data_IF_724784174974
#
_entry.id   IF_724784174974
#
_cell.length_a   1.000
_cell.length_b   1.000
_cell.length_c   1.000
_cell.angle_alpha   90.00
_cell.angle_beta   90.00
_cell.angle_gamma   90.00
#
_symmetry.space_group_name_H-M   'P 1'
#
loop_
_entity.id
_entity.type
_entity.pdbx_description
1 polymer ?
#
# COMPACT_ATOMS: atom_id res chain seq x y z
N UNK A 1 -25.57 3.08 78.75
CA UNK A 1 -25.03 1.44 79.05
C UNK A 1 -24.33 2.37 80.38
N UNK A 2 -24.16 3.66 80.97
CA UNK A 2 -23.45 3.93 81.92
C UNK A 2 -24.72 3.77 83.13
N UNK A 3 -25.49 4.97 82.94
CA UNK A 3 -26.93 4.67 83.67
C UNK A 3 -27.63 3.38 83.69
N UNK A 4 -27.38 2.32 82.97
CA UNK A 4 -28.19 1.30 83.33
C UNK A 4 -27.18 0.52 83.90
N UNK A 5 -26.34 0.70 83.86
CA UNK A 5 -25.06 -0.01 84.48
C UNK A 5 -25.49 0.13 86.58
N UNK A 6 -25.55 1.61 85.96
CA UNK A 6 -26.00 2.09 87.81
C UNK A 6 -27.06 2.27 88.57
N UNK A 7 -28.41 1.84 87.67
CA UNK A 7 -29.67 1.39 87.82
C UNK A 7 -29.96 -0.05 88.38
N UNK A 8 -29.17 -1.16 87.68
CA UNK A 8 -28.98 -2.27 88.14
C UNK A 8 -27.52 -2.79 89.52
N UNK A 9 -27.30 -1.85 89.52
CA UNK A 9 -25.85 -1.96 90.03
C UNK A 9 -24.80 -2.49 90.70
N UNK A 10 -24.36 -2.89 88.89
CA UNK A 10 -22.99 -3.60 88.47
C UNK A 10 -22.05 -3.25 88.82
N UNK A 11 -20.95 -3.74 89.37
CA UNK A 11 -19.63 -3.18 90.17
C UNK A 11 -18.84 -2.76 88.90
N UNK A 12 -17.83 -1.88 89.23
CA UNK A 12 -17.21 -1.05 88.23
C UNK A 12 -16.01 -2.00 87.20
N UNK A 13 -15.68 -2.94 88.11
CA UNK A 13 -14.85 -4.15 87.43
C UNK A 13 -15.36 -4.53 86.65
N UNK A 14 -16.72 -5.36 86.15
CA UNK A 14 -17.07 -5.25 85.57
C UNK A 14 -17.71 -4.57 84.83
N UNK A 15 -18.13 -3.46 85.01
CA UNK A 15 -18.16 -2.26 83.86
C UNK A 15 -17.07 -2.07 82.92
N UNK A 16 -15.98 -2.37 83.58
CA UNK A 16 -14.47 -1.85 82.70
C UNK A 16 -14.30 -3.21 82.22
N UNK A 17 -14.76 -4.56 82.61
CA UNK A 17 -14.17 -5.51 81.79
C UNK A 17 -15.43 -5.62 80.41
N UNK A 18 -16.97 -5.12 80.74
CA UNK A 18 -17.50 -4.94 79.65
C UNK A 18 -16.55 -3.82 78.77
N UNK A 19 -16.48 -2.80 78.92
CA UNK A 19 -15.60 -1.61 78.35
C UNK A 19 -14.92 -2.00 77.31
N UNK A 20 -14.09 -2.87 78.33
CA UNK A 20 -12.70 -3.64 77.21
C UNK A 20 -13.19 -4.38 76.44
N UNK A 21 -13.86 -5.11 76.49
CA UNK A 21 -14.54 -6.23 75.67
C UNK A 21 -15.19 -5.65 74.18
N UNK A 22 -15.62 -4.15 74.52
CA UNK A 22 -16.27 -3.15 73.73
C UNK A 22 -15.04 -2.62 72.84
N UNK A 23 -13.95 -1.86 73.63
CA UNK A 23 -12.86 -1.41 72.88
C UNK A 23 -11.99 -2.29 72.39
N UNK A 24 -11.50 -3.66 72.79
CA UNK A 24 -10.89 -4.89 71.83
C UNK A 24 -12.23 -4.59 70.74
N UNK A 25 -13.09 -5.26 70.39
CA UNK A 25 -13.67 -5.38 69.31
C UNK A 25 -13.70 -4.06 68.28
N UNK A 26 -13.67 -2.79 69.00
CA UNK A 26 -13.62 -1.61 68.08
C UNK A 26 -12.13 -1.43 67.50
N UNK A 27 -11.42 -1.83 68.10
CA UNK A 27 -9.43 -2.01 67.89
C UNK A 27 -9.39 -2.82 67.14
N UNK A 28 -9.60 -4.13 66.64
CA UNK A 28 -9.79 -5.05 66.11
C UNK A 28 -10.62 -4.52 64.19
N UNK A 29 -11.38 -4.46 64.55
CA UNK A 29 -12.50 -3.43 63.09
C UNK A 29 -11.58 -2.35 63.00
N UNK A 30 -11.47 -1.78 63.29
CA UNK A 30 -10.19 -0.40 62.88
C UNK A 30 -8.87 -0.75 62.13
N UNK A 31 -8.34 -1.55 62.94
CA UNK A 31 -7.01 -2.45 62.62
C UNK A 31 -7.37 -2.93 61.10
N UNK A 32 -8.25 -4.25 61.25
CA UNK A 32 -8.71 -4.19 59.75
C UNK A 32 -8.96 -3.12 58.80
N UNK A 33 -9.53 -2.33 58.65
CA UNK A 33 -9.90 -1.34 58.06
C UNK A 33 -8.44 -0.58 57.78
N UNK A 34 -7.89 -0.34 58.23
CA UNK A 34 -6.41 -0.02 58.33
C UNK A 34 -5.51 -0.78 57.64
N UNK A 35 -5.30 -1.62 57.32
CA UNK A 35 -5.07 -3.21 56.69
C UNK A 35 -5.49 -3.34 55.25
N UNK A 36 -6.77 -3.36 55.27
CA UNK A 36 -7.37 -3.00 53.71
C UNK A 36 -6.72 -1.81 53.02
N UNK A 37 -6.67 -0.60 53.64
CA UNK A 37 -6.47 0.71 53.17
C UNK A 37 -5.11 0.37 52.65
N UNK A 38 -4.39 0.55 53.42
CA UNK A 38 -2.66 0.36 53.02
C UNK A 38 -2.53 -1.06 52.08
N UNK A 39 -3.33 -2.10 52.30
CA UNK A 39 -3.05 -3.27 50.85
C UNK A 39 -3.44 -2.86 49.82
N UNK A 40 -4.53 -1.71 49.58
CA UNK A 40 -5.61 -1.07 48.53
C UNK A 40 -3.92 -0.23 47.70
N UNK A 41 -3.06 0.72 48.56
CA UNK A 41 -2.21 1.80 48.30
C UNK A 41 -1.21 1.21 47.64
N UNK A 42 -0.95 -0.10 48.36
CA UNK A 42 0.17 -0.69 47.68
C UNK A 42 -0.17 -1.63 46.98
N UNK A 43 -1.17 -2.11 46.41
CA UNK A 43 -1.38 -2.73 44.67
C UNK A 43 -1.62 -1.02 44.12
N UNK A 44 -1.83 -0.17 44.06
CA UNK A 44 -2.11 0.78 43.59
C UNK A 44 -0.99 1.92 42.95
N UNK A 45 0.06 1.69 44.44
CA UNK A 45 1.66 1.85 43.97
C UNK A 45 2.71 1.13 42.73
N UNK A 46 1.85 0.09 43.00
CA UNK A 46 2.57 -1.21 42.12
C UNK A 46 2.26 -1.10 40.95
N UNK A 47 0.84 -1.02 40.28
CA UNK A 47 0.11 -0.86 39.44
C UNK A 47 0.68 0.70 38.64
N UNK A 48 0.58 1.88 39.41
CA UNK A 48 1.46 2.89 39.18
C UNK A 48 3.01 2.48 38.20
N UNK A 49 3.54 1.68 39.07
CA UNK A 49 5.09 1.73 38.48
C UNK A 49 5.32 0.36 37.60
N UNK A 50 4.41 -0.17 36.93
CA UNK A 50 4.43 -1.31 36.28
C UNK A 50 4.08 -0.18 34.78
N UNK A 51 2.48 0.71 35.08
CA UNK A 51 2.17 1.08 33.92
C UNK A 51 3.25 2.03 33.11
N UNK A 52 3.97 2.90 34.02
CA UNK A 52 5.23 4.37 33.76
C UNK A 52 5.74 3.27 33.42
N UNK A 53 6.53 2.05 33.74
CA UNK A 53 7.51 1.35 32.67
C UNK A 53 7.01 1.07 31.11
N UNK A 54 5.70 0.41 31.26
CA UNK A 54 5.15 -0.39 29.93
C UNK A 54 4.99 1.06 29.27
N UNK A 55 4.24 2.41 29.64
CA UNK A 55 4.49 3.74 28.85
C UNK A 55 6.33 4.12 28.44
N UNK A 56 6.99 4.06 29.42
CA UNK A 56 8.88 4.50 29.18
C UNK A 56 8.88 3.16 28.25
N UNK A 57 8.51 2.26 27.88
CA UNK A 57 8.59 1.48 26.93
C UNK A 57 8.41 1.63 25.55
N UNK A 58 6.95 1.69 25.21
CA UNK A 58 5.93 1.79 24.43
C UNK A 58 6.14 3.21 23.80
N UNK A 59 6.30 4.52 24.25
CA UNK A 59 7.46 5.73 23.87
C UNK A 59 8.14 5.35 23.08
N UNK A 60 9.37 4.89 24.14
CA UNK A 60 10.52 4.08 23.05
C UNK A 60 10.61 3.65 21.97
N UNK A 61 9.62 2.45 21.48
CA UNK A 61 9.47 1.73 20.15
C UNK A 61 8.70 2.72 19.47
N UNK A 62 7.66 3.50 19.89
CA UNK A 62 7.15 4.25 19.16
C UNK A 62 7.94 5.60 18.59
N UNK A 63 8.90 5.86 19.26
CA UNK A 63 9.55 7.13 18.87
C UNK A 63 8.86 8.27 19.25
N UNK A 64 8.04 8.46 20.55
CA UNK A 64 7.21 9.42 20.77
C UNK A 64 7.67 10.19 22.69
N UNK A 65 7.85 11.18 22.54
CA UNK A 65 8.07 11.83 23.96
C UNK A 65 7.68 11.30 25.25
N UNK A 66 8.21 11.38 26.12
CA UNK A 66 8.04 10.55 27.50
C UNK A 66 6.81 11.43 28.25
N UNK A 67 6.01 10.68 28.94
CA UNK A 67 4.67 11.19 29.57
C UNK A 67 5.38 11.99 30.49
N UNK A 68 4.63 13.60 30.73
CA UNK A 68 5.18 14.65 31.64
C UNK A 68 4.37 14.03 33.16
N UNK A 69 4.83 14.32 34.08
CA UNK A 69 4.61 13.70 35.16
C UNK A 69 3.95 15.19 35.83
N UNK A 70 2.29 14.85 35.85
CA UNK A 70 1.76 15.80 36.76
C UNK A 70 1.73 15.94 38.01
N UNK A 71 2.40 16.86 38.25
CA UNK A 71 2.71 17.26 39.79
C UNK A 71 1.53 17.01 41.05
N UNK A 72 0.36 17.49 40.50
CA UNK A 72 -1.06 17.69 41.68
C UNK A 72 -2.05 16.64 41.33
N UNK A 73 -1.26 14.89 41.42
CA UNK A 73 -2.86 14.07 41.27
C UNK A 73 -2.45 12.88 42.02
N UNK A 74 -4.08 12.45 42.62
CA UNK A 74 -4.09 11.74 43.46
C UNK A 74 -3.63 10.27 43.02
N UNK A 75 -2.90 9.31 43.76
CA UNK A 75 -2.65 7.91 43.34
C UNK A 75 -4.02 7.06 42.65
N UNK A 76 -5.25 7.17 42.44
CA UNK A 76 -6.35 6.61 42.07
C UNK A 76 -6.07 7.71 40.58
N UNK A 77 -5.72 8.40 40.27
CA UNK A 77 -5.81 9.14 38.80
C UNK A 77 -4.22 9.14 37.94
N UNK A 78 -3.86 8.97 38.83
CA UNK A 78 -2.53 8.30 37.80
C UNK A 78 -2.37 7.28 37.60
N UNK A 79 -2.71 6.81 38.06
CA UNK A 79 -3.04 4.95 37.76
C UNK A 79 -3.89 4.86 36.59
N UNK A 80 -5.41 5.54 37.02
CA UNK A 80 -6.39 5.34 35.89
C UNK A 80 -5.67 6.03 34.43
N UNK A 81 -5.14 7.77 34.80
CA UNK A 81 -4.49 8.29 33.71
C UNK A 81 -3.20 6.81 32.63
N UNK A 82 -2.38 6.94 33.77
CA UNK A 82 -1.31 6.22 33.07
C UNK A 82 -1.53 4.24 32.04
N UNK A 83 -2.74 4.20 32.89
CA UNK A 83 -2.97 2.89 31.98
C UNK A 83 -4.01 3.20 31.01
N UNK A 84 -4.82 4.26 30.83
CA UNK A 84 -5.48 4.53 29.66
C UNK A 84 -4.39 5.12 28.40
N UNK A 85 -3.76 5.62 28.95
CA UNK A 85 -2.44 6.19 27.85
C UNK A 85 -1.59 4.62 27.50
N UNK A 86 -1.18 4.32 28.45
CA UNK A 86 -0.39 2.43 27.78
C UNK A 86 -1.63 2.30 27.23
N UNK A 87 -2.92 1.70 26.89
CA UNK A 87 -3.79 0.97 26.22
C UNK A 87 -4.11 2.08 24.93
N UNK A 88 -3.71 3.29 25.13
CA UNK A 88 -3.72 4.21 23.96
C UNK A 88 -2.23 3.75 22.89
N UNK A 89 -1.30 3.94 23.08
CA UNK A 89 -0.41 3.58 23.06
C UNK A 89 0.06 2.40 22.29
N UNK A 90 -0.49 1.18 23.21
CA UNK A 90 -0.61 0.06 22.34
C UNK A 90 -1.16 -0.54 21.32
N UNK A 91 -2.39 0.15 21.88
CA UNK A 91 -3.17 0.27 20.13
C UNK A 91 -2.70 1.27 19.14
N UNK A 92 -1.91 1.84 18.70
CA UNK A 92 -1.06 2.76 17.83
C UNK A 92 -0.11 2.30 17.42
N UNK A 93 0.69 1.10 18.58
CA UNK A 93 1.82 0.40 18.16
C UNK A 93 1.05 -0.90 17.34
N UNK A 94 -0.10 -1.33 17.40
CA UNK A 94 -0.57 -2.47 16.49
C UNK A 94 -1.53 -2.02 15.30
N UNK A 95 -1.62 -0.63 15.45
CA UNK A 95 -2.37 0.18 14.18
C UNK A 95 -1.37 0.33 12.85
N UNK A 96 -0.05 0.66 13.86
CA UNK A 96 1.20 1.18 12.68
C UNK A 96 1.53 -0.16 12.24
N UNK A 97 1.98 -1.77 12.83
CA UNK A 97 2.04 -2.61 12.56
C UNK A 97 1.07 -3.19 11.57
N UNK A 98 -0.21 -3.65 11.62
CA UNK A 98 -1.21 -3.44 11.07
C UNK A 98 -1.05 -2.70 9.74
N UNK A 99 -0.69 -1.78 9.41
CA UNK A 99 -0.59 -0.79 8.54
C UNK A 99 0.54 -0.90 7.78
N UNK A 100 1.80 -1.25 8.06
CA UNK A 100 2.67 -1.72 7.59
C UNK A 100 2.70 -3.11 7.19
N UNK A 101 2.44 -4.31 7.49
CA UNK A 101 2.06 -5.49 6.72
C UNK A 101 0.86 -5.47 5.41
N UNK A 102 0.16 -4.85 5.58
CA UNK A 102 -1.18 -4.49 4.66
C UNK A 102 -0.20 -3.30 3.23
N UNK A 103 0.44 -2.38 3.64
CA UNK A 103 1.86 -1.50 2.25
C UNK A 103 2.28 -2.94 1.77
N UNK A 104 3.26 -3.54 2.86
CA UNK A 104 4.42 -4.44 2.46
C UNK A 104 3.23 -5.81 1.66
N UNK A 105 2.26 -6.01 1.32
CA UNK A 105 1.42 -6.94 0.60
C UNK A 105 0.88 -6.11 -0.88
N UNK A 106 0.43 -5.19 -0.35
CA UNK A 106 0.24 -4.27 -2.01
C UNK A 106 2.20 -3.78 -2.53
N UNK A 107 2.83 -3.81 -1.58
CA UNK A 107 4.39 -3.95 -2.27
C UNK A 107 4.60 -4.65 -2.73
N UNK A 108 4.39 -6.23 -2.54
CA UNK A 108 4.89 -7.28 -3.38
C UNK A 108 3.98 -7.10 -4.15
N UNK A 109 2.55 -7.78 -4.19
CA UNK A 109 1.67 -7.56 -5.83
C UNK A 109 2.41 -6.34 -6.84
N UNK A 110 2.45 -5.12 -6.52
CA UNK A 110 3.10 -4.58 -7.33
C UNK A 110 4.54 -4.90 -7.81
N UNK A 111 5.20 -5.03 -7.05
CA UNK A 111 6.58 -5.73 -7.38
C UNK A 111 7.07 -7.01 -8.16
N UNK A 112 6.11 -7.68 -7.97
CA UNK A 112 5.69 -8.85 -9.05
C UNK A 112 5.28 -8.36 -10.42
N UNK A 113 4.11 -7.56 -10.42
CA UNK A 113 3.33 -7.45 -11.98
C UNK A 113 4.83 -6.61 -12.37
N UNK A 114 5.74 -5.71 -11.74
CA UNK A 114 6.37 -4.68 -12.68
C UNK A 114 7.98 -5.41 -13.07
N UNK A 115 7.92 -6.48 -12.20
CA UNK A 115 9.27 -7.16 -11.82
C UNK A 115 10.39 -6.31 -11.14
N UNK A 116 9.97 -5.77 -10.04
CA UNK A 116 10.94 -4.75 -9.25
C UNK A 116 11.09 -5.28 -7.95
N UNK A 117 12.25 -4.76 -7.32
CA UNK A 117 12.23 -5.26 -5.65
C UNK A 117 11.81 -4.52 -4.75
N UNK A 118 11.22 -5.16 -4.03
CA UNK A 118 10.15 -4.65 -2.76
C UNK A 118 11.02 -3.72 -1.77
N UNK A 119 9.99 -2.58 -1.49
CA UNK A 119 10.69 -1.58 -0.67
C UNK A 119 11.91 -2.25 0.77
N UNK A 120 12.35 -2.04 1.02
CA UNK A 120 12.84 -2.58 2.98
C UNK A 120 12.43 -1.64 3.72
N UNK A 121 11.92 -2.22 4.76
CA UNK A 121 11.90 -1.59 6.42
C UNK A 121 12.09 -2.61 7.03
N UNK A 122 12.94 -2.56 8.54
CA UNK A 122 12.66 -3.72 9.26
C UNK A 122 11.65 -3.82 9.85
N UNK A 123 10.84 -5.23 9.20
CA UNK A 123 9.75 -5.52 9.75
C UNK A 123 9.57 -6.39 10.79
N UNK A 124 10.79 -6.31 11.72
CA UNK A 124 10.84 -6.72 13.24
C UNK A 124 10.46 -5.02 14.01
N UNK A 125 10.98 -4.05 13.58
CA UNK A 125 10.61 -2.55 14.43
C UNK A 125 9.26 -2.35 14.15
N UNK A 126 8.69 -1.67 14.93
CA UNK A 126 7.53 -0.27 15.30
C UNK A 126 8.26 0.73 14.58
N UNK A 127 7.38 0.64 12.92
CA UNK A 127 7.33 1.90 11.77
C UNK A 127 7.31 3.31 13.03
N UNK A 128 8.38 4.47 12.54
CA UNK A 128 7.97 5.34 12.96
C UNK A 128 6.79 6.02 11.62
N UNK A 129 6.15 7.44 11.82
CA UNK A 129 5.07 8.05 10.99
C UNK A 129 6.02 8.65 9.63
N UNK A 130 7.34 9.02 9.57
CA UNK A 130 7.91 9.18 8.46
C UNK A 130 7.84 7.94 7.82
N UNK A 131 8.46 7.08 8.05
CA UNK A 131 8.77 5.44 7.52
C UNK A 131 7.71 5.11 6.57
N UNK A 132 6.18 5.04 7.57
CA UNK A 132 4.80 4.73 7.03
C UNK A 132 4.82 5.52 5.83
N UNK A 133 5.01 6.59 6.08
CA UNK A 133 5.17 8.30 4.79
C UNK A 133 5.85 8.01 4.07
N UNK A 134 7.08 7.76 3.91
CA UNK A 134 7.65 7.79 2.31
C UNK A 134 7.03 5.76 2.12
N UNK A 135 7.14 4.90 2.65
CA UNK A 135 6.11 3.77 2.25
C UNK A 135 5.08 3.89 1.58
N UNK A 136 3.85 4.93 1.84
CA UNK A 136 2.93 4.99 1.27
C UNK A 136 3.77 6.10 0.10
N UNK A 137 4.21 6.76 -0.37
CA UNK A 137 5.12 7.32 -1.19
C UNK A 137 5.55 6.60 -2.04
N UNK A 138 6.16 5.99 -1.98
CA UNK A 138 7.08 5.05 -2.97
C UNK A 138 5.58 3.78 -3.45
N UNK A 139 4.68 3.30 -2.84
CA UNK A 139 3.13 2.86 -3.61
C UNK A 139 2.54 3.56 -4.22
N UNK A 140 2.45 5.36 -4.24
CA UNK A 140 1.95 5.81 -5.07
C UNK A 140 2.70 6.31 -6.57
N UNK A 141 4.41 6.08 -6.30
CA UNK A 141 4.82 6.24 -7.24
C UNK A 141 4.96 4.70 -8.38
N UNK A 142 4.51 3.98 -7.57
CA UNK A 142 5.07 2.37 -8.23
C UNK A 142 3.25 1.89 -8.78
N UNK A 143 2.62 2.74 -8.15
CA UNK A 143 1.45 2.22 -8.83
C UNK A 143 0.98 3.37 -10.09
N UNK A 144 1.30 4.79 -9.69
CA UNK A 144 1.76 5.52 -11.32
C UNK A 144 2.46 5.08 -12.20
N UNK A 145 3.93 4.13 -11.95
CA UNK A 145 4.47 3.84 -12.68
C UNK A 145 3.57 2.37 -13.69
N UNK A 146 2.98 1.65 -12.77
CA UNK A 146 2.11 0.69 -13.22
C UNK A 146 0.91 1.04 -14.49
N UNK A 147 0.61 2.46 -13.63
CA UNK A 147 -0.73 3.04 -14.85
C UNK A 147 0.13 3.64 -16.28
N UNK A 148 0.99 3.85 -15.78
CA UNK A 148 2.16 4.54 -17.15
C UNK A 148 2.38 3.10 -18.24
N UNK A 149 2.80 1.89 -17.43
CA UNK A 149 3.40 0.76 -18.30
C UNK A 149 2.16 0.40 -19.09
N UNK A 150 0.69 0.14 -18.26
CA UNK A 150 -0.10 -0.45 -18.58
C UNK A 150 -0.65 0.33 -20.09
N UNK A 151 -0.78 1.73 -19.51
CA UNK A 151 -0.91 2.38 -20.70
C UNK A 151 -0.10 2.54 -21.68
N UNK A 152 0.95 2.61 -21.84
CA UNK A 152 2.11 2.34 -23.01
C UNK A 152 1.88 1.31 -23.86
N UNK A 153 1.41 -0.11 -22.89
CA UNK A 153 1.42 -1.73 -23.13
C UNK A 153 0.12 -1.32 -24.38
N UNK A 154 -1.15 -0.79 -23.80
CA UNK A 154 -2.37 -1.21 -24.57
C UNK A 154 -2.21 -0.50 -25.71
N UNK A 155 -1.81 0.92 -25.61
CA UNK A 155 -1.50 1.96 -26.79
C UNK A 155 -0.55 0.92 -27.74
N UNK A 156 0.54 0.33 -27.61
CA UNK A 156 2.12 -0.11 -28.42
C UNK A 156 1.18 -1.20 -29.14
N UNK A 157 0.34 -2.20 -28.63
CA UNK A 157 -0.28 -3.57 -28.75
C UNK A 157 -1.15 -2.97 -29.95
N UNK A 158 -2.17 -2.05 -29.41
CA UNK A 158 -2.51 -1.95 -30.68
C UNK A 158 -2.76 -1.28 -31.85
N UNK A 159 -1.15 -1.10 -32.13
CA UNK A 159 -0.10 -0.60 -32.79
C UNK A 159 0.18 -1.46 -33.42
N UNK A 160 0.75 -2.71 -32.60
CA UNK A 160 1.08 -3.75 -33.58
C UNK A 160 0.64 -4.78 -34.38
N UNK A 161 -0.84 -4.59 -33.45
CA UNK A 161 -2.12 -5.68 -33.95
C UNK A 161 -2.21 -4.60 -35.66
N UNK A 162 -2.37 -3.06 -35.92
CA UNK A 162 -3.00 -2.86 -36.99
C UNK A 162 -1.62 -3.20 -38.11
N UNK A 163 -0.69 -2.93 -37.41
CA UNK A 163 0.87 -3.37 -38.50
C UNK A 163 0.80 -4.48 -38.52
N UNK A 164 0.52 -5.22 -38.41
CA UNK A 164 0.52 -6.96 -38.36
C UNK A 164 -0.81 -7.58 -39.81
N UNK A 165 -1.93 -6.69 -39.08
CA UNK A 165 -3.04 -6.50 -40.25
C UNK A 165 -2.42 -5.99 -41.39
N UNK A 166 -1.91 -4.78 -41.59
CA UNK A 166 -1.53 -3.93 -42.74
C UNK A 166 -0.51 -4.93 -43.29
N UNK A 167 0.33 -6.16 -42.86
CA UNK A 167 1.30 -6.68 -43.15
C UNK A 167 1.20 -8.18 -43.64
N UNK A 168 -0.15 -8.59 -43.33
CA UNK A 168 -0.71 -9.57 -43.62
C UNK A 168 0.49 -10.86 -41.95
N UNK A 169 0.89 -10.48 -41.50
CA UNK A 169 1.78 -11.00 -40.82
C UNK A 169 0.91 -11.58 -39.21
N UNK A 170 1.33 -12.84 -39.03
CA UNK A 170 0.75 -13.61 -38.34
C UNK A 170 1.67 -13.84 -36.73
N UNK A 171 1.19 -13.51 -35.54
CA UNK A 171 2.12 -13.77 -34.57
C UNK A 171 3.01 -15.25 -34.36
N UNK A 172 4.61 -15.18 -34.99
CA UNK A 172 5.21 -15.91 -35.09
C UNK A 172 6.06 -16.68 -34.21
N UNK A 173 6.35 -15.65 -33.08
CA UNK A 173 7.04 -15.63 -32.14
C UNK A 173 6.48 -15.97 -30.69
N UNK A 174 7.07 -16.83 -29.47
CA UNK A 174 6.05 -16.88 -28.16
C UNK A 174 5.57 -15.71 -27.86
N UNK A 175 6.79 -14.23 -28.01
CA UNK A 175 6.54 -13.56 -27.68
C UNK A 175 5.56 -12.47 -28.07
N UNK A 176 5.06 -12.49 -29.65
CA UNK A 176 3.88 -12.27 -30.46
C UNK A 176 2.69 -12.64 -29.96
N UNK A 177 2.45 -13.94 -29.91
CA UNK A 177 1.58 -14.48 -29.51
C UNK A 177 1.13 -13.94 -27.76
N UNK A 178 2.09 -13.59 -26.91
CA UNK A 178 1.65 -13.16 -25.88
C UNK A 178 1.26 -11.70 -25.92
N UNK A 179 1.82 -10.94 -26.71
CA UNK A 179 1.40 -9.68 -26.94
C UNK A 179 -0.26 -9.74 -27.15
N UNK A 180 -0.61 -10.22 -28.56
CA UNK A 180 -1.57 -10.18 -29.50
C UNK A 180 -2.77 -10.83 -29.15
N UNK A 181 -2.61 -12.06 -28.18
CA UNK A 181 -3.59 -13.41 -28.00
C UNK A 181 -3.74 -13.80 -26.40
N UNK A 182 -2.89 -13.23 -25.98
CA UNK A 182 -3.21 -12.74 -24.42
C UNK A 182 -4.18 -12.32 -23.64
N UNK A 183 -4.69 -12.18 -22.31
CA UNK A 183 -5.10 -11.08 -21.72
C UNK A 183 -4.06 -9.98 -21.46
N UNK A 184 -4.49 -8.67 -21.62
CA UNK A 184 -3.59 -7.71 -21.02
C UNK A 184 -3.66 -7.49 -20.10
N UNK A 185 -4.17 -8.44 -18.81
CA UNK A 185 -4.06 -8.16 -17.10
C UNK A 185 -2.92 -9.38 -17.12
N UNK A 186 -2.54 -10.34 -18.18
CA UNK A 186 -1.80 -11.50 -17.56
C UNK A 186 -0.14 -10.85 -18.01
N UNK A 187 0.12 -9.71 -18.93
CA UNK A 187 1.27 -9.39 -19.28
C UNK A 187 2.34 -8.98 -18.28
N UNK A 188 3.15 -9.54 -18.33
CA UNK A 188 4.10 -9.10 -17.11
C UNK A 188 4.88 -7.60 -17.80
N UNK A 189 4.73 -6.17 -16.95
CA UNK A 189 4.77 -5.06 -17.08
C UNK A 189 6.69 -4.63 -16.53
N UNK A 190 7.22 -5.68 -17.23
CA UNK A 190 8.85 -5.09 -17.21
C UNK A 190 9.54 -3.91 -17.66
N UNK A 191 10.49 -3.63 -17.14
CA UNK A 191 11.51 -2.47 -18.04
C UNK A 191 11.63 -3.36 -19.40
N UNK A 192 11.62 -4.92 -19.60
CA UNK A 192 12.78 -5.55 -20.40
C UNK A 192 11.24 -5.80 -21.60
N UNK A 193 10.06 -6.31 -20.81
CA UNK A 193 8.81 -6.44 -21.63
C UNK A 193 8.54 -5.56 -22.41
N UNK A 194 8.61 -4.27 -21.88
CA UNK A 194 7.93 -3.25 -22.49
C UNK A 194 8.77 -2.40 -23.48
N UNK A 195 10.54 -2.96 -23.79
CA UNK A 195 11.85 -2.54 -23.90
C UNK A 195 11.39 -3.25 -25.55
N UNK A 196 11.09 -4.66 -25.66
CA UNK A 196 11.04 -5.79 -26.13
C UNK A 196 9.42 -5.30 -27.15
N UNK A 197 8.53 -4.78 -26.45
CA UNK A 197 7.13 -4.32 -27.24
C UNK A 197 7.37 -3.23 -28.14
N UNK A 198 8.44 -2.59 -27.90
CA UNK A 198 8.89 -1.27 -28.79
C UNK A 198 10.01 -1.88 -29.94
N UNK A 199 10.20 -2.43 -29.37
CA UNK A 199 11.53 -3.33 -30.22
C UNK A 199 10.61 -4.04 -31.59
N UNK A 200 9.52 -4.59 -30.99
CA UNK A 200 8.90 -5.42 -31.65
C UNK A 200 7.93 -4.38 -32.66
N UNK A 201 7.25 -3.36 -32.15
CA UNK A 201 6.37 -2.27 -33.18
C UNK A 201 7.20 -1.90 -34.18
N UNK A 202 8.50 -1.46 -33.75
CA UNK A 202 9.36 -0.41 -34.24
C UNK A 202 10.09 -1.68 -35.65
N UNK A 203 10.24 -3.13 -35.35
CA UNK A 203 10.36 -4.22 -36.69
C UNK A 203 9.28 -3.74 -37.55
N UNK A 204 8.19 -4.24 -36.69
CA UNK A 204 7.16 -4.02 -37.81
C UNK A 204 6.79 -3.03 -38.65
N UNK A 205 7.06 -2.00 -38.21
CA UNK A 205 7.02 -0.29 -38.61
C UNK A 205 8.09 -0.36 -40.21
N UNK A 206 9.30 -0.83 -39.79
CA UNK A 206 10.22 -0.96 -40.24
C UNK A 206 10.20 -1.83 -41.77
N UNK A 207 9.32 -3.21 -41.62
CA UNK A 207 9.14 -4.07 -42.30
C UNK A 207 8.02 -3.26 -43.23
N UNK A 208 6.73 -2.13 -43.32
CA UNK A 208 6.26 -1.37 -43.64
C UNK A 208 6.96 -0.81 -44.57
N UNK A 209 7.27 -0.02 -44.31
CA UNK A 209 8.56 0.84 -44.49
C UNK A 209 8.97 0.31 -45.76
N UNK A 210 9.72 -0.56 -46.01
CA UNK A 210 10.65 -1.31 -46.54
C UNK A 210 9.76 -1.64 -47.71
N UNK A 211 8.40 -2.54 -47.57
CA UNK A 211 7.48 -2.54 -48.31
C UNK A 211 6.94 -1.08 -49.16
N UNK A 212 6.47 -0.14 -48.56
CA UNK A 212 5.77 0.90 -49.16
C UNK A 212 7.23 1.42 -50.14
N UNK A 213 8.70 1.57 -49.80
CA UNK A 213 9.57 1.82 -50.57
C UNK A 213 9.57 0.97 -51.54
N UNK A 214 9.83 0.09 -51.71
CA UNK A 214 9.56 -1.20 -53.15
C UNK A 214 8.50 -0.89 -53.63
N UNK A 215 7.36 -1.13 -53.25
CA UNK A 215 6.15 -0.62 -54.19
C UNK A 215 6.13 0.82 -55.05
N UNK A 216 6.63 1.50 -54.01
CA UNK A 216 6.57 3.49 -54.81
C UNK A 216 7.97 2.93 -56.01
N UNK A 217 9.22 2.21 -55.66
CA UNK A 217 10.06 1.97 -56.99
C UNK A 217 9.23 1.08 -58.01
N UNK A 218 8.53 0.27 -57.66
CA UNK A 218 8.02 -0.91 -58.52
C UNK A 218 7.05 0.39 -59.53
N UNK A 219 6.07 0.85 -58.91
CA UNK A 219 5.06 1.69 -59.54
C UNK A 219 5.65 2.49 -60.99
N UNK A 220 6.58 3.21 -60.05
CA UNK A 220 7.70 4.16 -60.75
C UNK A 220 8.36 3.97 -61.84
N UNK A 221 9.07 1.97 -62.04
CA UNK A 221 9.16 1.39 -63.14
C UNK A 221 8.02 0.87 -64.14
N UNK A 222 6.62 1.18 -63.57
CA UNK A 222 5.30 1.04 -63.97
C UNK A 222 5.15 2.28 -65.33
N UNK A 223 5.32 3.23 -64.60
CA UNK A 223 4.92 4.40 -65.18
C UNK A 223 6.14 4.78 -65.94
N UNK A 224 7.19 4.33 -66.35
CA UNK A 224 8.05 4.70 -67.24
C UNK A 224 7.85 3.60 -68.27
N UNK A 225 7.51 2.20 -67.89
CA UNK A 225 7.38 1.67 -69.00
C UNK A 225 5.61 2.13 -69.73
N UNK A 226 4.91 2.47 -69.41
CA UNK A 226 3.56 2.94 -70.11
C UNK A 226 3.98 4.31 -70.76
N UNK A 227 4.89 5.10 -70.41
CA UNK A 227 5.42 6.04 -71.48
C UNK A 227 6.01 5.44 -72.45
N UNK A 228 6.70 4.49 -72.37
CA UNK A 228 7.57 3.87 -73.46
C UNK A 228 7.03 3.38 -74.41
N UNK A 229 5.97 2.54 -74.04
CA UNK A 229 4.48 1.58 -74.48
C UNK A 229 3.77 2.49 -74.80
N UNK A 230 3.33 3.54 -74.86
CA UNK A 230 2.37 4.36 -75.24
C UNK A 230 1.30 3.58 -75.14
N UNK A 231 0.86 3.07 -73.74
CA UNK A 231 -0.14 2.78 -72.78
C UNK A 231 -1.31 3.90 -73.19
N UNK A 232 -2.25 3.28 -73.21
CA UNK A 232 -3.68 4.48 -73.01
C UNK A 232 -4.05 5.05 -72.03
N UNK A 233 -4.68 6.00 -71.62
CA UNK A 233 -5.05 6.38 -70.52
C UNK A 233 -6.19 5.19 -69.78
N UNK A 234 -6.83 4.77 -70.55
CA UNK A 234 -8.25 3.67 -70.30
C UNK A 234 -7.50 3.11 -69.47
N UNK A 235 -6.28 1.84 -70.15
CA UNK A 235 -5.63 0.94 -69.83
C UNK A 235 -4.77 0.94 -68.60
N UNK A 236 -4.65 2.05 -68.46
CA UNK A 236 -3.77 2.51 -67.09
C UNK A 236 -4.83 3.19 -65.63
N UNK A 237 -6.14 3.23 -66.24
CA UNK A 237 -7.12 3.46 -64.95
C UNK A 237 -7.78 2.47 -64.73
N UNK A 238 -7.63 1.41 -65.63
CA UNK A 238 -8.43 0.00 -65.18
C UNK A 238 -7.51 -0.83 -64.44
N UNK A 239 -5.98 -0.44 -64.56
CA UNK A 239 -5.07 -1.17 -63.66
C UNK A 239 -5.14 -0.46 -62.04
N UNK A 240 -5.47 0.67 -62.36
CA UNK A 240 -5.47 1.50 -61.52
C UNK A 240 -6.49 0.79 -60.08
N UNK A 241 -7.34 0.73 -60.77
CA UNK A 241 -8.93 0.12 -59.80
C UNK A 241 -8.56 -1.03 -59.52
N UNK A 242 -7.84 -2.34 -60.48
CA UNK A 242 -7.43 -3.63 -60.21
C UNK A 242 -6.49 -3.54 -59.29
N UNK A 243 -5.53 -2.34 -58.85
CA UNK A 243 -4.90 -2.57 -57.79
C UNK A 243 -5.51 -2.19 -56.63
N UNK A 244 -6.70 -1.41 -56.69
CA UNK A 244 -6.75 -0.68 -55.25
C UNK A 244 -7.12 0.66 -55.10
N UNK A 245 -7.83 1.30 -54.43
CA UNK A 245 -7.12 2.95 -54.52
C UNK A 245 -5.20 2.99 -53.51
N UNK A 246 -4.64 2.05 -53.58
CA UNK A 246 -3.19 2.11 -53.37
C UNK A 246 -2.62 2.96 -54.49
N UNK A 247 -2.66 3.03 -55.90
CA UNK A 247 -2.11 3.01 -57.09
C UNK A 247 -2.22 5.27 -56.89
N UNK A 248 -3.28 5.55 -56.39
CA UNK A 248 -3.83 7.07 -57.10
C UNK A 248 -3.56 7.75 -56.23
N UNK A 249 -3.31 7.79 -54.44
CA UNK A 249 -2.98 8.81 -53.54
C UNK A 249 -2.33 9.89 -53.36
N UNK A 250 -0.90 9.67 -54.53
CA UNK A 250 0.30 10.29 -54.20
C UNK A 250 0.74 10.98 -55.76
N UNK A 251 0.44 9.97 -56.82
CA UNK A 251 0.54 10.73 -58.30
C UNK A 251 -0.30 11.81 -58.74
N UNK A 252 -1.41 12.50 -58.04
CA UNK A 252 -2.17 13.73 -58.45
C UNK A 252 -1.22 14.92 -58.38
N UNK A 253 -0.17 15.15 -57.37
CA UNK A 253 0.25 16.41 -56.92
C UNK A 253 1.97 16.71 -57.68
N UNK A 254 2.34 15.69 -58.85
CA UNK A 254 3.32 16.44 -59.36
C UNK A 254 3.03 16.38 -60.95
N UNK A 255 1.75 17.02 -61.30
CA UNK A 255 1.29 17.51 -62.11
C UNK A 255 0.23 18.57 -61.90
N UNK A 256 0.70 19.77 -61.70
CA UNK A 256 0.93 21.36 -62.03
C UNK A 256 1.81 21.93 -61.56
#
# INVERSE_FOLDING_TARGET
LRGIWEEIGIPEEQRLERTNVVRKHVQELLDLMVKEEEGLKERLLNSIAMHRKDVDTLCRELQLDPLQAEEESTLLQQEKCLRTHAEALLKEKEDRRRELNALQEQDRDLCDTLCTTPFCIDSNAVPSLEELDCYRNHLASLTAEKERRREAFVNTKRQIILCMEELDHTPDTSFEQDVVCKDEAAFCLSTDNIAALRDLLQQLEGQRSLNEALCVELRSRVLVLWERLQVPAEEREAFAVCTGKWFMSECFLCSR
#
